data_IF_042242503635
#
_entry.id   IF_042242503635
#
_cell.length_a   1.000
_cell.length_b   1.000
_cell.length_c   1.000
_cell.angle_alpha   90.00
_cell.angle_beta   90.00
_cell.angle_gamma   90.00
#
_symmetry.space_group_name_H-M   'P 1'
#
loop_
_entity.id
_entity.type
_entity.pdbx_description
1 polymer ?
#
# COMPACT_ATOMS: atom_id res chain seq x y z
N UNK A 1 -43.37 17.88 -20.04
CA UNK A 1 -43.17 19.49 -19.66
C UNK A 1 -42.07 19.10 -18.80
N UNK A 2 -40.76 20.04 -18.77
CA UNK A 2 -40.12 20.22 -17.97
C UNK A 2 -40.25 21.32 -16.60
N UNK A 3 -40.91 20.74 -15.48
CA UNK A 3 -40.71 22.04 -14.63
C UNK A 3 -39.80 23.11 -14.48
N UNK A 4 -40.13 24.34 -14.44
CA UNK A 4 -39.28 25.14 -14.48
C UNK A 4 -38.59 25.73 -12.93
N UNK A 5 -37.67 25.80 -12.72
CA UNK A 5 -36.98 25.28 -11.57
C UNK A 5 -37.94 26.97 -10.65
N UNK A 6 -39.03 27.32 -9.39
CA UNK A 6 -39.11 27.92 -8.60
C UNK A 6 -37.89 28.41 -8.08
N UNK A 7 -37.65 30.16 -7.87
CA UNK A 7 -36.59 30.40 -7.25
C UNK A 7 -36.22 29.67 -6.02
N UNK A 8 -35.25 29.23 -6.28
CA UNK A 8 -34.34 28.42 -5.11
C UNK A 8 -33.23 28.66 -4.58
N UNK A 9 -32.75 28.82 -3.46
CA UNK A 9 -31.65 29.28 -3.27
C UNK A 9 -30.59 28.80 -3.89
N UNK A 10 -28.84 29.86 -4.24
CA UNK A 10 -28.01 29.43 -4.94
C UNK A 10 -27.13 28.13 -4.58
N UNK A 11 -27.61 27.71 -3.29
CA UNK A 11 -27.49 26.31 -2.52
C UNK A 11 -28.31 25.21 -3.69
N UNK A 12 -29.29 25.18 -3.38
CA UNK A 12 -30.38 24.38 -4.32
C UNK A 12 -30.04 24.24 -5.16
N UNK A 13 -29.36 25.22 -6.76
CA UNK A 13 -28.57 24.74 -7.82
C UNK A 13 -27.51 24.29 -7.75
N UNK A 14 -27.17 24.37 -6.73
CA UNK A 14 -25.45 23.97 -6.56
C UNK A 14 -25.61 22.73 -6.09
N UNK A 15 -26.43 21.74 -5.55
CA UNK A 15 -27.18 20.69 -4.97
C UNK A 15 -27.63 19.61 -5.86
N UNK A 16 -28.34 20.07 -6.80
CA UNK A 16 -28.58 19.72 -8.21
C UNK A 16 -27.75 19.16 -9.14
N UNK A 17 -26.95 20.82 -9.49
CA UNK A 17 -25.94 19.93 -10.30
C UNK A 17 -24.67 19.10 -9.98
N UNK A 18 -24.26 18.87 -8.66
CA UNK A 18 -23.63 18.00 -7.72
C UNK A 18 -23.82 16.62 -8.37
N UNK A 19 -25.67 16.31 -8.11
CA UNK A 19 -26.45 15.07 -7.75
C UNK A 19 -26.32 14.33 -9.55
N UNK A 20 -26.46 15.16 -10.48
CA UNK A 20 -26.41 14.78 -11.83
C UNK A 20 -25.03 14.74 -11.95
N UNK A 21 -23.91 15.35 -11.88
CA UNK A 21 -22.70 15.43 -12.42
C UNK A 21 -21.80 14.27 -11.65
N UNK A 22 -22.21 14.04 -11.00
CA UNK A 22 -21.80 12.57 -10.45
C UNK A 22 -22.97 11.26 -10.50
N UNK A 23 -23.44 11.69 -10.71
CA UNK A 23 -24.94 10.32 -11.10
C UNK A 23 -25.15 9.82 -9.85
N UNK A 24 -25.46 10.59 -8.32
CA UNK A 24 -25.32 10.09 -7.58
C UNK A 24 -26.88 9.60 -7.05
N UNK A 25 -27.96 9.64 -8.02
CA UNK A 25 -28.91 9.18 -7.80
C UNK A 25 -28.86 7.58 -8.13
N UNK A 26 -28.35 7.87 -10.08
CA UNK A 26 -28.23 6.74 -10.48
C UNK A 26 -27.29 5.13 -10.26
N UNK A 27 -26.49 5.64 -9.16
CA UNK A 27 -25.37 5.05 -8.48
C UNK A 27 -26.53 4.62 -6.95
N UNK A 28 -27.39 4.86 -6.72
CA UNK A 28 -28.91 4.71 -5.66
C UNK A 28 -27.83 5.23 -4.39
N UNK A 29 -27.36 6.29 -4.34
CA UNK A 29 -26.64 6.86 -3.12
C UNK A 29 -27.26 8.40 -2.85
N UNK A 30 -27.24 9.19 -1.97
CA UNK A 30 -27.59 10.87 -1.54
C UNK A 30 -26.86 11.67 -1.96
N UNK A 31 -26.83 12.84 -1.87
CA UNK A 31 -25.30 13.78 -1.22
C UNK A 31 -25.15 13.68 0.12
N UNK A 32 -25.92 13.52 1.37
CA UNK A 32 -25.54 13.39 2.51
C UNK A 32 -24.80 12.03 2.59
N UNK A 33 -25.29 10.74 2.31
CA UNK A 33 -24.16 9.87 2.26
C UNK A 33 -22.97 9.69 1.62
N UNK A 34 -22.86 10.65 0.43
CA UNK A 34 -21.57 10.96 -0.04
C UNK A 34 -20.37 11.77 0.67
N UNK A 35 -20.95 12.56 1.32
CA UNK A 35 -19.96 13.85 2.20
C UNK A 35 -19.72 12.85 3.24
N UNK A 36 -20.78 11.66 4.05
CA UNK A 36 -20.36 11.40 5.37
C UNK A 36 -19.53 10.46 4.53
N UNK A 37 -19.67 9.65 3.89
CA UNK A 37 -18.85 8.70 3.03
C UNK A 37 -17.56 9.47 2.65
N UNK A 38 -17.18 10.31 2.41
CA UNK A 38 -16.06 10.95 2.43
C UNK A 38 -14.92 11.13 3.29
N UNK A 39 -16.12 11.83 4.74
CA UNK A 39 -15.49 12.12 5.75
C UNK A 39 -15.55 10.96 6.72
N UNK A 40 -15.63 9.83 6.49
CA UNK A 40 -15.28 8.39 7.40
C UNK A 40 -13.82 7.98 6.56
N UNK A 41 -14.00 8.02 5.19
CA UNK A 41 -12.85 7.87 4.30
C UNK A 41 -11.90 8.55 4.58
N UNK A 42 -11.49 10.17 5.23
CA UNK A 42 -11.09 10.90 5.53
C UNK A 42 -10.07 9.93 6.99
N UNK A 43 -11.35 10.26 7.95
CA UNK A 43 -10.91 10.11 9.68
C UNK A 43 -10.00 8.58 9.20
N UNK A 44 -10.52 7.52 8.54
CA UNK A 44 -9.96 6.05 8.16
C UNK A 44 -9.03 6.39 7.74
N UNK A 45 -8.13 7.33 6.87
CA UNK A 45 -6.79 7.77 6.25
C UNK A 45 -6.15 8.64 7.33
N UNK A 46 -6.72 9.32 7.50
CA UNK A 46 -6.07 9.92 8.66
C UNK A 46 -4.68 10.18 9.47
N UNK A 47 -4.45 8.99 9.88
CA UNK A 47 -3.22 8.36 10.55
C UNK A 47 -2.26 8.28 9.39
N UNK A 48 -2.49 8.43 8.17
CA UNK A 48 -1.52 8.55 6.98
C UNK A 48 -0.86 9.86 7.40
N UNK A 49 -1.26 10.74 7.45
CA UNK A 49 -1.11 12.29 7.75
C UNK A 49 0.27 12.26 8.89
N UNK A 50 0.10 11.04 9.73
CA UNK A 50 1.04 11.52 10.80
C UNK A 50 2.20 10.59 10.52
N UNK A 51 1.70 8.92 10.16
CA UNK A 51 2.76 8.20 10.20
C UNK A 51 3.61 8.31 8.81
N UNK A 52 3.03 8.42 7.63
CA UNK A 52 3.88 9.03 6.40
C UNK A 52 4.89 9.71 6.71
N UNK A 53 5.04 11.33 7.33
CA UNK A 53 5.98 12.10 7.28
C UNK A 53 7.05 11.22 8.47
N UNK A 54 6.63 10.91 9.82
CA UNK A 54 7.38 9.99 10.59
C UNK A 54 8.44 8.82 10.27
N UNK A 55 8.15 8.22 9.29
CA UNK A 55 8.99 7.76 8.25
C UNK A 55 9.49 8.31 7.42
N UNK A 56 9.11 8.85 6.64
CA UNK A 56 9.80 9.90 6.01
C UNK A 56 11.22 10.80 6.76
N UNK A 57 10.80 11.45 7.60
CA UNK A 57 11.61 12.06 8.43
C UNK A 57 12.85 11.27 9.29
N UNK A 58 12.53 10.29 9.83
CA UNK A 58 13.65 8.78 10.56
C UNK A 58 14.75 9.79 9.59
N UNK A 59 16.43 9.69 10.16
CA UNK A 59 17.64 9.83 9.97
C UNK A 59 17.98 9.17 9.39
N UNK A 60 18.60 8.80 8.81
CA UNK A 60 19.46 8.10 8.63
C UNK A 60 20.85 7.86 9.22
N UNK A 61 21.94 6.65 8.88
CA UNK A 61 23.35 7.12 9.64
C UNK A 61 24.22 8.56 9.43
N UNK A 62 23.89 8.53 7.82
CA UNK A 62 24.48 9.66 7.05
C UNK A 62 23.46 10.90 7.46
N UNK A 63 22.67 11.42 8.24
CA UNK A 63 21.92 12.40 8.31
C UNK A 63 20.67 12.70 7.19
N UNK A 64 20.58 12.55 6.71
CA UNK A 64 20.04 12.19 5.56
C UNK A 64 18.31 11.72 5.61
N UNK A 65 17.55 12.56 5.62
CA UNK A 65 16.42 12.35 5.69
C UNK A 65 14.54 13.95 5.19
N UNK A 66 13.80 13.44 4.65
CA UNK A 66 12.60 14.21 4.20
C UNK A 66 12.14 15.08 5.48
N UNK A 67 12.46 16.45 5.58
CA UNK A 67 12.19 17.19 6.86
C UNK A 67 10.57 16.84 6.89
N UNK A 68 10.51 17.04 8.39
CA UNK A 68 8.76 16.26 8.33
C UNK A 68 7.36 17.28 8.30
N UNK A 69 7.73 18.76 8.44
CA UNK A 69 7.03 19.79 8.00
C UNK A 69 6.63 19.78 6.18
N UNK A 70 8.08 19.35 5.56
CA UNK A 70 7.73 19.30 4.36
C UNK A 70 6.59 18.00 3.95
N UNK A 71 7.24 17.12 4.29
CA UNK A 71 6.98 15.61 4.42
C UNK A 71 5.10 15.40 4.71
N UNK A 72 4.63 16.52 5.20
CA UNK A 72 3.17 16.32 6.24
C UNK A 72 2.28 17.20 4.94
N UNK A 73 2.82 18.42 4.78
CA UNK A 73 2.12 19.04 3.79
C UNK A 73 2.62 18.26 2.13
N UNK A 74 3.41 17.48 2.04
CA UNK A 74 3.50 17.21 0.91
C UNK A 74 2.42 15.64 0.72
N UNK A 75 2.32 14.74 1.78
CA UNK A 75 1.00 13.83 2.15
C UNK A 75 0.23 14.32 1.98
N UNK A 76 -0.49 15.67 2.41
CA UNK A 76 -1.43 15.99 2.22
C UNK A 76 -1.96 16.41 1.38
N UNK A 77 -0.99 17.71 0.49
CA UNK A 77 -1.43 17.84 -1.22
C UNK A 77 -1.78 17.06 -1.64
N UNK A 78 -0.83 15.99 -1.98
CA UNK A 78 -0.62 14.61 -3.19
C UNK A 78 -1.87 13.59 -2.72
N UNK A 79 -1.82 13.51 -1.63
CA UNK A 79 -3.44 13.01 -1.00
C UNK A 79 -4.91 13.48 -1.82
N UNK A 80 -4.20 15.10 -1.36
CA UNK A 80 -5.99 16.12 -1.92
C UNK A 80 -6.17 15.60 -3.66
N UNK A 81 -5.15 16.48 -3.84
CA UNK A 81 -5.15 16.35 -5.92
C UNK A 81 -5.27 14.95 -5.97
N UNK A 82 -5.00 13.70 -5.81
CA UNK A 82 -4.90 12.29 -6.16
C UNK A 82 -6.51 12.14 -6.26
N UNK A 83 -7.01 12.05 -5.02
CA UNK A 83 -8.22 11.43 -4.78
C UNK A 83 -9.32 12.73 -5.30
N UNK A 84 -9.35 13.81 -5.41
CA UNK A 84 -9.78 15.13 -6.09
C UNK A 84 -10.13 14.60 -7.98
N UNK A 85 -8.76 14.07 -8.19
CA UNK A 85 -8.48 13.48 -9.83
C UNK A 85 -9.35 12.17 -9.83
N UNK A 86 -9.42 11.45 -8.60
CA UNK A 86 -10.27 10.29 -9.16
C UNK A 86 -11.67 10.68 -9.04
N UNK A 87 -11.83 11.31 -8.02
CA UNK A 87 -13.41 11.78 -7.60
C UNK A 87 -14.25 12.70 -9.06
N UNK A 88 -13.10 13.21 -9.61
CA UNK A 88 -13.94 14.68 -10.58
C UNK A 88 -14.00 13.41 -11.83
N UNK A 89 -12.85 12.73 -12.35
CA UNK A 89 -12.27 12.08 -13.66
C UNK A 89 -12.77 11.02 -13.87
N UNK A 90 -13.06 10.38 -12.66
CA UNK A 90 -13.28 8.93 -12.50
C UNK A 90 -14.38 8.54 -12.12
N UNK A 91 -15.07 9.20 -11.34
CA UNK A 91 -16.09 9.27 -10.74
C UNK A 91 -16.15 7.86 -9.84
N UNK A 92 -14.79 7.79 -8.78
CA UNK A 92 -14.65 6.87 -7.94
C UNK A 92 -14.80 6.77 -6.60
N UNK A 93 -15.35 6.42 -5.90
CA UNK A 93 -15.39 6.60 -4.36
C UNK A 93 -14.01 6.55 -3.18
N UNK A 94 -12.75 6.62 -4.42
CA UNK A 94 -11.58 5.98 -3.93
C UNK A 94 -10.57 7.25 -2.88
N UNK A 95 -10.28 6.85 -1.45
CA UNK A 95 -9.14 7.96 -1.15
C UNK A 95 -8.08 7.63 -1.73
N UNK A 96 -7.07 8.65 -2.18
CA UNK A 96 -5.46 8.05 -2.48
C UNK A 96 -4.89 9.03 -1.58
N UNK A 97 -4.12 8.21 -0.84
CA UNK A 97 -2.52 8.84 -0.41
C UNK A 97 -1.23 7.96 -0.29
N UNK A 98 -0.22 8.45 0.37
CA UNK A 98 1.26 7.90 0.14
C UNK A 98 1.21 6.87 0.88
N UNK A 99 1.37 5.60 -0.18
CA UNK A 99 1.65 4.05 0.30
C UNK A 99 2.42 4.05 1.48
N UNK A 100 2.21 2.95 2.26
CA UNK A 100 2.57 2.66 3.72
C UNK A 100 3.71 1.59 3.44
N UNK A 101 3.64 1.06 2.59
CA UNK A 101 4.72 0.01 1.85
C UNK A 101 5.64 0.79 1.27
N UNK A 102 5.44 1.77 0.21
CA UNK A 102 6.41 2.47 -0.92
C UNK A 102 6.97 3.18 0.50
N UNK A 103 6.28 3.97 1.26
CA UNK A 103 7.31 5.07 1.97
C UNK A 103 8.38 4.18 2.95
N UNK A 104 8.23 3.16 3.20
CA UNK A 104 8.96 2.21 4.09
C UNK A 104 10.46 1.71 3.25
N UNK A 105 10.10 1.75 2.11
CA UNK A 105 10.45 0.83 0.87
C UNK A 105 11.97 2.27 0.80
N UNK A 106 10.74 3.78 0.10
CA UNK A 106 11.73 4.68 -0.49
C UNK A 106 12.61 4.51 0.97
N UNK A 107 12.39 5.14 2.19
CA UNK A 107 13.21 5.28 3.54
C UNK A 107 14.11 4.56 3.85
N UNK A 108 13.56 3.08 3.95
CA UNK A 108 15.30 2.42 4.20
C UNK A 108 15.57 1.26 3.68
N UNK A 109 14.73 1.41 2.18
CA UNK A 109 15.01 0.38 0.97
C UNK A 109 16.23 1.85 -0.03
N UNK A 110 15.68 2.48 -0.31
CA UNK A 110 16.14 3.60 -1.42
C UNK A 110 17.33 4.58 -0.69
N UNK A 111 17.12 5.42 0.44
CA UNK A 111 17.22 6.42 1.12
C UNK A 111 18.54 5.40 1.72
N UNK A 112 18.20 4.54 2.44
CA UNK A 112 18.66 3.96 3.64
C UNK A 112 19.86 2.62 3.18
N UNK A 113 19.53 2.31 2.18
CA UNK A 113 20.44 0.64 2.26
C UNK A 113 21.20 1.42 0.56
N UNK A 114 20.57 1.22 -0.67
CA UNK A 114 21.18 2.05 -1.40
C UNK A 114 21.79 3.47 -1.51
N UNK A 115 21.48 3.92 -0.76
CA UNK A 115 22.28 5.45 -0.21
C UNK A 115 21.95 6.74 -0.80
N UNK A 116 21.13 6.61 -1.59
CA UNK A 116 20.42 7.72 -2.37
C UNK A 116 19.85 9.17 -1.43
N UNK A 117 20.61 10.42 -2.15
CA UNK A 117 20.32 11.61 -1.20
C UNK A 117 18.81 11.57 -1.16
N UNK A 118 17.79 11.80 -0.71
CA UNK A 118 16.66 12.44 -0.68
C UNK A 118 15.37 12.96 -1.99
N UNK A 119 16.63 13.90 -2.57
CA UNK A 119 16.53 14.30 -3.59
C UNK A 119 16.44 13.62 -4.58
N UNK A 120 17.79 12.40 -4.45
CA UNK A 120 17.98 11.56 -6.28
C UNK A 120 16.27 10.34 -6.00
N UNK A 121 16.10 9.97 -4.91
CA UNK A 121 14.75 9.32 -4.24
C UNK A 121 13.81 9.70 -4.70
N UNK A 122 13.54 10.58 -4.32
CA UNK A 122 12.35 11.51 -5.06
C UNK A 122 12.36 11.58 -6.74
N UNK A 123 13.95 12.08 -7.11
CA UNK A 123 13.64 11.97 -8.72
C UNK A 123 13.25 10.01 -9.20
N UNK A 124 13.54 9.31 -8.33
CA UNK A 124 13.56 7.91 -9.14
C UNK A 124 11.74 8.15 -8.60
N UNK A 125 11.22 8.29 -7.69
CA UNK A 125 9.64 8.69 -7.06
C UNK A 125 8.95 9.45 -8.65
N UNK A 126 9.35 9.95 -9.30
CA UNK A 126 9.04 10.90 -9.91
C UNK A 126 9.01 10.35 -11.43
N UNK A 127 9.78 10.00 -11.62
CA UNK A 127 10.53 8.37 -13.17
C UNK A 127 9.69 7.28 -13.01
N UNK A 128 9.07 7.20 -11.78
CA UNK A 128 8.12 6.14 -11.55
C UNK A 128 6.85 6.41 -11.69
N UNK A 129 6.39 7.16 -10.75
CA UNK A 129 5.25 7.65 -11.31
C UNK A 129 4.72 8.13 -12.76
N UNK A 130 5.69 8.60 -13.88
CA UNK A 130 5.65 9.17 -15.04
C UNK A 130 5.58 7.61 -15.73
N UNK A 131 6.27 6.43 -15.53
CA UNK A 131 5.96 5.59 -16.04
C UNK A 131 4.86 5.00 -16.17
N UNK A 132 4.26 5.31 -14.55
CA UNK A 132 3.03 4.53 -14.02
C UNK A 132 1.59 5.37 -15.00
N UNK A 133 1.70 6.43 -15.17
CA UNK A 133 1.50 7.19 -16.00
C UNK A 133 0.79 6.57 -17.55
N UNK A 134 1.96 6.28 -17.78
CA UNK A 134 2.23 5.42 -19.33
C UNK A 134 1.67 4.30 -19.50
N UNK A 135 1.90 3.91 -18.51
CA UNK A 135 1.12 2.44 -18.17
C UNK A 135 -0.64 2.54 -18.15
N UNK A 136 -1.30 3.57 -17.14
CA UNK A 136 -2.16 3.97 -17.44
C UNK A 136 -2.98 4.28 -18.96
N UNK A 137 -2.54 5.29 -19.34
CA UNK A 137 -3.11 5.88 -20.40
C UNK A 137 -2.66 4.45 -21.70
N UNK A 138 -1.52 3.91 -22.11
CA UNK A 138 -1.90 2.77 -22.66
C UNK A 138 -2.54 1.74 -22.33
N UNK A 139 -3.19 1.42 -21.45
CA UNK A 139 -3.45 -0.16 -20.85
C UNK A 139 -2.82 -0.64 -20.47
N UNK A 140 -1.71 -0.70 -20.65
CA UNK A 140 -0.83 -1.74 -20.52
C UNK A 140 -0.33 -2.12 -18.73
N UNK A 141 -1.28 -1.76 -18.45
CA UNK A 141 -1.03 -2.22 -16.35
C UNK A 141 -1.45 -3.34 -16.27
N UNK A 142 -2.65 -3.81 -17.17
CA UNK A 142 -3.07 -4.93 -17.42
C UNK A 142 -2.33 -6.09 -17.96
N UNK A 143 -1.58 -5.69 -18.77
CA UNK A 143 -0.76 -6.87 -19.37
C UNK A 143 0.35 -7.30 -18.16
N UNK A 144 0.67 -6.36 -17.55
CA UNK A 144 2.18 -5.79 -16.69
C UNK A 144 1.28 -7.09 -15.14
N UNK A 145 0.27 -7.10 -15.32
CA UNK A 145 -0.67 -7.56 -14.17
C UNK A 145 -0.58 -9.18 -14.53
N UNK A 146 -0.55 -9.20 -16.24
CA UNK A 146 -0.68 -10.48 -16.35
C UNK A 146 0.71 -11.26 -16.57
N UNK A 147 1.78 -10.89 -16.41
CA UNK A 147 2.81 -11.41 -15.86
C UNK A 147 2.95 -12.51 -15.23
N UNK A 148 2.56 -11.92 -14.09
CA UNK A 148 2.67 -12.53 -12.63
C UNK A 148 1.46 -13.63 -12.46
N UNK A 149 1.90 -14.86 -11.62
CA UNK A 149 0.78 -15.65 -11.64
C UNK A 149 -0.13 -14.72 -10.05
N UNK A 150 -1.26 -14.95 -9.88
CA UNK A 150 -2.35 -14.16 -8.83
C UNK A 150 -1.39 -14.58 -7.47
N UNK A 151 -1.16 -15.82 -7.43
CA UNK A 151 -0.34 -16.04 -6.05
C UNK A 151 0.82 -15.37 -6.02
N UNK A 152 1.56 -15.04 -6.60
CA UNK A 152 3.10 -14.17 -6.75
C UNK A 152 2.36 -12.90 -6.10
N UNK A 153 1.42 -11.94 -6.31
CA UNK A 153 0.80 -10.77 -6.37
C UNK A 153 0.53 -11.00 -4.81
N UNK A 154 -0.22 -11.78 -4.53
CA UNK A 154 -0.65 -11.97 -3.36
C UNK A 154 0.45 -12.37 -1.90
N UNK A 155 1.58 -12.85 -2.89
CA UNK A 155 3.01 -12.70 -1.82
C UNK A 155 3.46 -11.85 -1.98
N UNK A 156 3.45 -10.95 -2.78
CA UNK A 156 4.27 -9.15 -2.71
C UNK A 156 3.54 -8.44 -1.71
N UNK A 157 2.17 -8.62 -1.94
CA UNK A 157 1.63 -8.06 -0.54
C UNK A 157 1.66 -8.24 0.76
N UNK A 158 1.72 -9.73 1.00
CA UNK A 158 2.05 -10.29 2.14
C UNK A 158 3.02 -10.33 2.93
N UNK A 159 4.12 -9.75 1.83
CA UNK A 159 5.89 -9.57 2.47
C UNK A 159 5.79 -8.15 2.29
N UNK A 160 5.06 -6.82 1.85
CA UNK A 160 5.10 -5.59 2.50
C UNK A 160 4.15 -5.51 3.60
N UNK A 161 3.58 -6.33 4.30
CA UNK A 161 2.51 -5.88 5.22
C UNK A 161 3.71 -6.44 6.49
N UNK A 162 3.88 -7.51 6.37
CA UNK A 162 5.53 -8.49 7.11
C UNK A 162 6.77 -7.39 7.34
N UNK A 163 6.98 -6.49 6.28
CA UNK A 163 8.04 -5.80 6.01
C UNK A 163 7.29 -4.25 7.23
N UNK A 164 5.97 -4.18 6.96
CA UNK A 164 5.29 -3.13 7.71
C UNK A 164 5.90 -2.78 8.80
N UNK A 165 5.19 -4.04 9.38
CA UNK A 165 4.68 -4.53 10.58
C UNK A 165 6.10 -4.84 11.46
N UNK A 166 6.78 -5.30 10.86
CA UNK A 166 8.30 -5.22 11.57
C UNK A 166 9.36 -4.09 11.35
N UNK A 167 8.84 -2.96 10.45
CA UNK A 167 9.48 -1.17 11.06
C UNK A 167 8.61 -1.27 12.20
N UNK A 168 7.27 -1.50 12.50
CA UNK A 168 6.59 -1.05 13.25
C UNK A 168 6.91 -2.00 14.66
N UNK A 169 7.56 -3.49 15.05
CA UNK A 169 8.36 -3.57 16.09
C UNK A 169 9.64 -3.11 16.81
N UNK A 170 9.97 -2.23 15.60
CA UNK A 170 11.46 -1.91 15.62
C UNK A 170 11.34 -0.49 16.35
N UNK A 171 10.06 0.52 15.75
CA UNK A 171 9.63 1.66 16.55
C UNK A 171 9.15 1.70 17.70
N UNK A 172 8.28 0.45 18.06
CA UNK A 172 7.99 0.22 19.60
C UNK A 172 9.38 -0.42 20.57
N UNK A 173 9.99 -0.73 19.90
CA UNK A 173 11.69 -1.13 20.76
C UNK A 173 11.32 -2.71 20.84
N UNK A 174 10.27 -3.21 20.24
CA UNK A 174 10.14 -4.91 20.75
C UNK A 174 11.11 -5.20 19.99
N UNK A 175 11.35 -4.94 18.67
CA UNK A 175 12.47 -5.97 18.04
C UNK A 175 13.85 -4.56 17.75
N UNK A 176 15.02 -4.91 18.41
CA UNK A 176 16.52 -4.11 18.15
C UNK A 176 17.63 -4.97 17.50
N UNK A 177 18.09 -4.04 17.30
CA UNK A 177 19.74 -4.26 16.21
C UNK A 177 20.60 -5.25 17.67
N UNK A 178 20.81 -6.03 17.44
CA UNK A 178 22.23 -7.10 18.14
C UNK A 178 23.17 -7.50 17.29
N UNK A 179 24.32 -7.11 17.67
CA UNK A 179 25.57 -7.59 17.48
C UNK A 179 25.35 -9.06 17.36
N UNK A 180 25.06 -10.46 18.26
CA UNK A 180 25.24 -11.39 18.28
C UNK A 180 24.31 -12.28 17.15
N UNK A 181 22.86 -11.87 16.66
CA UNK A 181 22.16 -12.47 16.10
C UNK A 181 20.98 -11.60 15.20
N UNK A 182 21.61 -10.07 14.74
CA UNK A 182 21.25 -9.10 13.95
C UNK A 182 20.06 -8.88 14.36
N UNK A 183 19.25 -9.19 14.92
CA UNK A 183 17.97 -8.99 15.50
C UNK A 183 17.60 -9.78 16.70
N UNK A 184 17.25 -8.63 17.84
CA UNK A 184 16.92 -9.66 19.23
C UNK A 184 15.59 -9.22 19.91
N UNK A 185 15.07 -9.56 20.74
CA UNK A 185 14.15 -8.87 21.87
C UNK A 185 14.67 -7.37 22.32
N UNK A 186 14.19 -6.43 22.57
CA UNK A 186 14.26 -5.26 22.91
C UNK A 186 14.16 -5.42 24.68
N UNK A 187 14.61 -3.76 24.79
CA UNK A 187 14.56 -3.86 27.16
C UNK A 187 12.69 -4.21 27.45
N UNK A 188 12.63 -5.15 28.06
CA UNK A 188 10.96 -5.42 27.88
C UNK A 188 10.89 -4.45 29.69
N UNK A 189 12.11 -3.31 30.26
CA UNK A 189 11.41 -2.91 31.36
C UNK A 189 11.28 -1.69 30.72
N UNK A 190 11.13 -1.57 29.54
CA UNK A 190 10.96 0.02 28.97
C UNK A 190 9.08 0.50 29.13
N UNK A 191 8.63 1.65 29.45
CA UNK A 191 7.41 1.50 29.99
C UNK A 191 6.87 2.03 28.50
N UNK A 192 7.04 2.49 27.39
CA UNK A 192 7.07 2.87 26.10
C UNK A 192 6.51 1.51 25.62
N UNK A 193 7.25 0.99 25.41
CA UNK A 193 7.06 -0.54 24.63
C UNK A 193 5.77 -1.18 25.10
N UNK A 194 5.38 -1.32 26.50
CA UNK A 194 4.28 -1.55 26.95
C UNK A 194 2.95 -0.74 26.40
N UNK A 195 2.88 0.81 26.59
CA UNK A 195 1.85 1.54 26.35
C UNK A 195 1.64 1.02 24.54
N UNK A 196 2.73 0.94 23.67
CA UNK A 196 2.76 0.42 22.49
C UNK A 196 1.94 -0.80 22.58
N UNK A 197 2.21 -1.67 22.93
CA UNK A 197 1.45 -2.94 22.82
C UNK A 197 0.61 -2.92 23.39
N UNK A 198 -0.47 -2.23 24.67
CA UNK A 198 -1.42 -2.13 25.18
C UNK A 198 -2.26 -1.29 23.72
N UNK A 199 -1.71 -0.59 22.97
CA UNK A 199 -2.57 0.29 22.05
C UNK A 199 -2.49 -0.38 21.30
N UNK A 200 -1.80 -1.05 20.48
CA UNK A 200 -1.30 -2.23 19.55
C UNK A 200 -3.28 -3.10 19.64
N UNK A 201 -3.35 -3.90 20.59
CA UNK A 201 -4.54 -4.10 21.48
C UNK A 201 -5.67 -3.61 21.57
N UNK A 202 -6.00 -2.59 22.43
CA UNK A 202 -6.73 -1.74 22.42
C UNK A 202 -7.49 -1.20 20.78
N UNK A 203 -6.25 -1.10 19.79
CA UNK A 203 -6.99 -0.42 18.17
C UNK A 203 -7.10 -2.03 17.60
N UNK A 204 -6.69 -3.43 17.58
CA UNK A 204 -6.68 -4.27 17.48
C UNK A 204 -8.20 -4.77 18.34
N UNK A 205 -9.30 -4.40 18.93
CA UNK A 205 -10.70 -4.75 20.03
C UNK A 205 -10.97 -3.29 18.77
N UNK A 206 -10.57 -2.55 19.17
CA UNK A 206 -11.75 -1.29 18.12
C UNK A 206 -11.93 -1.41 16.13
N UNK A 207 -11.19 -2.25 15.98
CA UNK A 207 -11.21 -2.70 14.43
C UNK A 207 -12.04 -3.98 14.11
N UNK A 208 -11.86 -4.63 15.51
CA UNK A 208 -12.71 -5.77 15.47
C UNK A 208 -14.09 -5.22 15.26
N UNK A 209 -14.16 -4.54 16.37
CA UNK A 209 -15.76 -3.76 16.83
C UNK A 209 -15.98 -2.49 15.23
N UNK A 210 -15.47 -2.12 14.67
CA UNK A 210 -15.41 -1.81 13.21
C UNK A 210 -16.01 -0.46 13.28
N UNK A 211 -15.08 0.59 14.29
CA UNK A 211 -14.97 1.86 14.80
C UNK A 211 -14.03 2.20 14.08
N UNK A 212 -14.70 3.44 13.25
CA UNK A 212 -14.36 4.03 12.43
C UNK A 212 -12.90 5.00 13.25
N UNK A 213 -11.55 5.21 12.33
CA UNK A 213 -10.71 5.75 12.82
C UNK A 213 -10.09 5.31 14.10
N UNK A 214 -10.19 3.97 13.95
CA UNK A 214 -9.50 3.08 15.13
C UNK A 214 -7.65 3.39 14.76
N UNK A 215 -7.22 3.19 13.95
CA UNK A 215 -5.78 3.75 14.43
C UNK A 215 -5.40 5.20 14.39
N UNK A 216 -5.93 6.12 13.87
CA UNK A 216 -6.06 7.51 14.83
C UNK A 216 -6.14 7.38 16.41
N UNK A 217 -7.27 6.92 17.15
CA UNK A 217 -7.53 6.72 18.03
C UNK A 217 -6.36 5.87 19.33
N UNK A 218 -5.53 4.76 18.41
CA UNK A 218 -4.59 4.23 19.02
C UNK A 218 -2.89 5.52 19.09
N UNK A 219 -2.91 6.26 17.98
CA UNK A 219 -1.61 7.23 17.89
C UNK A 219 -2.22 8.47 19.32
N UNK A 220 -3.52 8.67 19.51
CA UNK A 220 -4.04 10.09 20.00
C UNK A 220 -3.75 9.16 21.79
N UNK A 221 -3.94 7.68 21.89
CA UNK A 221 -4.18 7.14 23.09
C UNK A 221 -2.43 7.51 23.50
N UNK A 222 -1.64 6.29 23.01
CA UNK A 222 -0.20 6.68 23.32
C UNK A 222 0.27 8.09 23.40
N UNK A 223 0.14 8.89 22.69
CA UNK A 223 0.54 10.49 22.98
C UNK A 223 -0.33 11.24 24.34
N UNK A 224 -1.27 10.94 24.47
CA UNK A 224 -1.91 11.65 25.67
C UNK A 224 -1.40 10.91 26.83
N UNK A 225 -1.00 9.41 26.58
CA UNK A 225 -1.39 8.94 27.48
C UNK A 225 0.74 8.74 28.45
N UNK A 226 1.56 8.53 27.15
CA UNK A 226 3.01 9.05 27.21
C UNK A 226 3.34 10.53 27.66
N UNK A 227 2.87 11.87 27.74
CA UNK A 227 2.05 12.79 27.99
C UNK A 227 1.86 12.65 29.60
N UNK A 228 1.14 12.48 29.73
CA UNK A 228 0.07 12.15 31.38
C UNK A 228 1.40 11.65 32.23
N UNK A 229 1.61 10.58 31.68
CA UNK A 229 2.76 9.66 32.38
C UNK A 229 4.02 10.04 32.24
N UNK A 230 4.66 11.34 31.60
CA UNK A 230 5.87 11.70 31.75
C UNK A 230 6.86 10.97 31.39
N UNK A 231 6.56 10.43 30.58
CA UNK A 231 7.67 8.93 29.50
C UNK A 231 8.42 9.94 28.74
N UNK A 232 9.64 9.47 28.59
CA UNK A 232 10.62 10.28 27.62
C UNK A 232 10.17 10.11 26.53
N UNK A 233 10.07 11.14 25.60
CA UNK A 233 9.94 11.36 24.09
C UNK A 233 10.82 10.66 23.56
N UNK A 234 10.74 9.32 22.66
CA UNK A 234 12.00 9.20 22.04
C UNK A 234 12.73 10.07 21.16
N UNK A 235 11.95 11.28 20.76
CA UNK A 235 12.52 12.35 19.96
C UNK A 235 13.37 12.92 20.79
N UNK A 236 13.85 12.10 22.12
CA UNK A 236 15.29 12.89 23.13
C UNK A 236 16.10 11.75 23.32
N UNK A 237 15.83 10.16 22.57
CA UNK A 237 16.51 8.99 22.92
C UNK A 237 17.18 8.80 21.47
N UNK A 238 16.40 9.37 20.34
CA UNK A 238 16.86 9.07 18.95
C UNK A 238 17.93 10.18 18.54
N UNK A 239 18.57 10.72 19.82
CA UNK A 239 19.50 11.75 19.19
C UNK A 239 18.89 12.61 18.04
N UNK A 240 18.23 13.84 18.67
CA UNK A 240 17.89 15.04 17.60
C UNK A 240 17.05 14.33 16.68
N UNK A 241 16.34 13.69 16.49
CA UNK A 241 15.13 13.79 15.33
C UNK A 241 14.85 15.61 15.42
N UNK A 242 16.35 15.97 14.53
CA UNK A 242 16.43 17.41 14.05
C UNK A 242 14.99 18.00 14.05
N UNK A 243 14.50 18.56 14.50
CA UNK A 243 13.39 19.27 14.35
C UNK A 243 14.07 20.32 13.39
N UNK A 244 15.38 20.02 12.72
CA UNK A 244 16.24 21.21 12.72
C UNK A 244 16.29 21.48 11.29
N UNK A 245 15.48 22.01 10.70
CA UNK A 245 15.06 22.59 9.51
C UNK A 245 14.86 24.32 10.11
N UNK A 246 15.47 24.95 11.07
CA UNK A 246 15.20 26.72 11.32
C UNK A 246 15.67 26.92 9.82
N UNK A 247 14.68 27.53 8.56
CA UNK A 247 15.00 28.21 7.77
C UNK A 247 14.50 28.47 6.71
N UNK A 248 14.06 26.89 6.21
CA UNK A 248 13.58 26.65 4.77
C UNK A 248 12.59 25.80 5.10
N UNK A 249 11.22 26.27 4.56
CA UNK A 249 9.59 26.21 4.89
C UNK A 249 9.63 25.61 2.96
N UNK A 250 10.67 24.71 2.35
CA UNK A 250 10.15 24.81 1.35
C UNK A 250 9.09 23.51 0.78
N UNK A 251 8.05 24.07 0.55
CA UNK A 251 7.19 23.62 -0.03
C UNK A 251 7.51 22.65 -1.71
N UNK A 252 8.89 23.01 -2.37
CA UNK A 252 8.95 22.03 -3.44
C UNK A 252 10.58 21.38 -3.03
N UNK A 253 10.80 20.02 -3.10
CA UNK A 253 11.78 19.55 -3.63
C UNK A 253 12.20 19.74 -4.59
N UNK A 254 13.62 19.63 -5.01
CA UNK A 254 14.10 19.55 -6.30
C UNK A 254 14.41 18.22 -6.44
N UNK A 255 13.78 17.24 -7.76
CA UNK A 255 14.11 15.85 -7.66
C UNK A 255 15.83 15.95 -8.55
N UNK A 256 16.89 15.26 -7.63
CA UNK A 256 18.16 15.20 -8.58
C UNK A 256 18.18 14.04 -9.05
N UNK A 257 17.66 14.73 -10.77
CA UNK A 257 18.29 13.13 -11.65
C UNK A 257 19.40 13.30 -11.81
N UNK A 258 20.39 14.21 -11.63
CA UNK A 258 21.95 14.16 -11.90
C UNK A 258 22.75 12.70 -10.87
N UNK A 259 21.75 12.95 -9.67
CA UNK A 259 22.64 12.14 -9.03
C UNK A 259 22.07 10.60 -8.91
N UNK A 260 20.48 10.97 -8.93
CA UNK A 260 19.54 9.56 -9.72
C UNK A 260 20.54 8.76 -10.68
N UNK A 261 21.03 9.34 -11.61
CA UNK A 261 21.52 8.65 -12.90
C UNK A 261 22.97 8.44 -12.83
N UNK A 262 23.79 8.58 -11.55
CA UNK A 262 25.21 8.61 -11.31
C UNK A 262 25.33 7.17 -10.81
N UNK A 263 24.27 6.55 -10.00
CA UNK A 263 23.94 5.07 -10.23
C UNK A 263 22.52 4.38 -11.12
N UNK A 264 22.97 4.07 -12.23
CA UNK A 264 21.52 4.07 -13.00
C UNK A 264 21.29 2.31 -12.81
N UNK A 265 22.10 1.49 -12.45
CA UNK A 265 21.45 0.43 -11.93
C UNK A 265 20.54 0.26 -10.78
N UNK A 266 21.03 1.26 -9.77
CA UNK A 266 20.39 0.97 -8.17
C UNK A 266 18.91 1.89 -8.59
N UNK A 267 19.15 3.14 -9.36
CA UNK A 267 17.97 3.98 -9.81
C UNK A 267 17.03 2.59 -10.68
N UNK A 268 17.54 1.88 -11.73
CA UNK A 268 16.40 1.34 -12.43
C UNK A 268 15.69 0.39 -11.51
N UNK A 269 16.56 -0.32 -10.22
CA UNK A 269 15.78 -1.15 -9.43
C UNK A 269 14.73 -0.63 -8.40
N UNK A 270 15.60 0.76 -7.74
CA UNK A 270 14.31 1.58 -7.22
C UNK A 270 13.20 1.83 -7.91
N UNK A 271 13.20 2.53 -9.34
CA UNK A 271 11.95 2.52 -10.07
C UNK A 271 10.89 1.16 -10.04
N UNK A 272 12.00 0.31 -10.92
CA UNK A 272 10.94 -0.88 -10.94
C UNK A 272 10.50 -1.34 -10.31
N UNK A 273 10.91 -1.73 -8.88
CA UNK A 273 10.53 -1.82 -7.69
C UNK A 273 9.34 -1.11 -7.23
N UNK A 274 8.93 0.06 -7.03
CA UNK A 274 7.83 1.00 -6.86
C UNK A 274 7.37 0.68 -7.92
N UNK A 275 7.65 0.63 -9.24
CA UNK A 275 6.27 0.86 -9.85
C UNK A 275 5.63 -0.89 -10.22
N UNK A 276 6.67 -2.29 -9.95
CA UNK A 276 5.75 -3.25 -9.31
C UNK A 276 4.79 -3.24 -8.05
N UNK A 277 5.17 -2.18 -7.17
CA UNK A 277 4.61 -2.40 -5.97
C UNK A 277 3.12 -1.44 -6.18
N UNK A 278 3.14 -0.73 -7.01
CA UNK A 278 2.45 0.81 -7.31
C UNK A 278 1.16 -0.43 -8.16
N UNK A 279 1.57 -0.91 -9.00
CA UNK A 279 1.03 -1.44 -10.17
C UNK A 279 0.05 -2.90 -9.46
N UNK A 280 0.45 -3.43 -8.79
CA UNK A 280 -0.13 -4.31 -7.86
C UNK A 280 -0.92 -4.06 -6.65
N UNK A 281 -0.32 -3.12 -6.31
CA UNK A 281 -1.27 -2.82 -4.83
C UNK A 281 -2.27 -1.88 -5.29
N UNK A 282 -2.13 -1.15 -5.91
CA UNK A 282 -3.51 -0.35 -6.56
C UNK A 282 -4.35 -1.10 -7.30
N UNK A 283 -3.80 -1.92 -7.98
CA UNK A 283 -4.72 -3.08 -8.92
C UNK A 283 -5.63 -3.91 -8.22
N UNK A 284 -4.85 -4.64 -6.79
CA UNK A 284 -5.80 -5.35 -6.16
C UNK A 284 -6.91 -4.65 -4.99
N UNK A 285 -6.36 -3.34 -4.43
CA UNK A 285 -7.32 -2.43 -4.07
C UNK A 285 -8.58 -2.01 -4.47
N UNK A 286 -8.07 -1.34 -6.02
CA UNK A 286 -9.14 -0.67 -6.98
C UNK A 286 -10.33 -1.66 -7.06
N UNK A 287 -10.00 -2.85 -7.67
CA UNK A 287 -11.42 -3.73 -7.73
C UNK A 287 -11.84 -4.51 -6.98
N UNK A 288 -11.10 -4.43 -5.50
CA UNK A 288 -11.78 -5.12 -4.20
C UNK A 288 -13.05 -4.46 -3.64
N UNK A 289 -12.40 -2.98 -3.66
CA UNK A 289 -13.30 -1.64 -3.49
C UNK A 289 -14.77 -1.53 -4.16
N UNK A 290 -14.21 -1.62 -5.90
CA UNK A 290 -14.99 -1.56 -6.58
C UNK A 290 -16.35 -2.75 -6.91
N UNK A 291 -15.59 -3.93 -6.60
CA UNK A 291 -16.72 -4.87 -6.14
C UNK A 291 -17.65 -4.44 -5.14
N UNK A 292 -16.99 -3.89 -4.12
CA UNK A 292 -17.87 -3.94 -2.69
C UNK A 292 -18.90 -2.72 -2.69
N UNK A 293 -18.19 -1.62 -3.82
CA UNK A 293 -19.19 -0.58 -4.38
C UNK A 293 -20.29 -1.25 -4.79
N UNK A 294 -20.08 -2.28 -5.70
CA UNK A 294 -20.95 -2.94 -6.65
C UNK A 294 -21.05 -1.98 -8.26
N UNK A 295 -19.71 -1.63 -8.67
CA UNK A 295 -19.27 -1.12 -9.32
C UNK A 295 -18.64 -1.70 -11.03
N UNK A 296 -18.62 -2.46 -10.19
CA UNK A 296 -17.98 -3.59 -11.81
C UNK A 296 -19.38 -4.29 -12.78
N UNK A 297 -18.78 -3.86 -13.81
CA UNK A 297 -19.70 -4.38 -15.22
C UNK A 297 -19.75 -5.84 -15.33
N UNK A 298 -20.59 -5.84 -16.09
CA UNK A 298 -20.96 -7.47 -16.45
C UNK A 298 -19.65 -8.71 -16.42
N UNK A 299 -18.70 -7.91 -17.24
CA UNK A 299 -17.29 -8.55 -17.48
C UNK A 299 -16.28 -8.46 -16.31
N UNK A 300 -16.55 -7.75 -15.18
CA UNK A 300 -15.98 -7.81 -13.72
C UNK A 300 -14.84 -6.88 -13.82
N UNK A 301 -14.64 -6.03 -14.88
CA UNK A 301 -14.02 -4.97 -14.97
C UNK A 301 -14.47 -3.68 -14.11
N UNK A 302 -13.41 -2.99 -13.95
CA UNK A 302 -14.09 -1.14 -13.04
C UNK A 302 -13.71 -0.17 -14.43
N UNK A 303 -15.08 -0.06 -14.51
CA UNK A 303 -15.38 1.58 -15.31
C UNK A 303 -14.20 2.78 -14.58
N UNK A 304 -13.44 3.21 -15.66
CA UNK A 304 -12.78 4.49 -14.87
C UNK A 304 -11.24 3.95 -13.92
N UNK A 305 -11.03 2.15 -14.22
CA UNK A 305 -9.70 2.17 -13.32
C UNK A 305 -8.62 2.48 -13.91
N UNK A 306 -8.25 2.84 -15.10
CA UNK A 306 -7.34 3.30 -15.93
C UNK A 306 -7.21 5.02 -15.58
N UNK A 307 -8.35 5.59 -15.30
CA UNK A 307 -8.24 6.84 -14.36
C UNK A 307 -7.79 7.19 -13.19
N UNK A 308 -7.80 5.66 -12.36
CA UNK A 308 -7.73 5.63 -11.13
C UNK A 308 -6.35 5.48 -11.23
N UNK A 309 -5.80 4.60 -12.26
CA UNK A 309 -4.40 4.69 -12.40
C UNK A 309 -3.90 5.79 -12.23
N UNK A 310 -4.28 6.73 -13.05
CA UNK A 310 -3.44 7.92 -13.72
C UNK A 310 -4.14 9.23 -12.16
N UNK A 311 -4.51 8.87 -11.32
CA UNK A 311 -4.81 9.66 -10.34
C UNK A 311 -3.70 9.15 -9.11
N UNK A 312 -3.06 8.23 -8.79
CA UNK A 312 -2.07 7.79 -8.36
C UNK A 312 -0.97 8.39 -8.83
N UNK A 313 -0.94 8.13 -10.25
CA UNK A 313 0.35 9.05 -11.03
C UNK A 313 0.67 10.52 -11.20
N UNK A 314 -0.58 11.04 -10.92
CA UNK A 314 -0.36 12.49 -10.96
C UNK A 314 -0.09 12.85 -9.32
N UNK A 315 -0.53 11.67 -8.28
CA UNK A 315 -0.57 12.40 -7.11
C UNK A 315 0.94 12.17 -6.56
N UNK A 316 1.60 10.92 -7.16
CA UNK A 316 3.29 10.26 -7.35
C UNK A 316 3.77 11.67 -8.11
N UNK A 317 3.67 11.97 -8.66
CA UNK A 317 3.89 13.11 -9.62
C UNK A 317 4.43 14.42 -9.02
N UNK A 318 3.64 14.97 -8.09
CA UNK A 318 3.22 15.76 -7.20
C UNK A 318 4.14 15.91 -5.68
N UNK A 319 3.88 14.23 -5.36
CA UNK A 319 4.70 13.56 -4.38
C UNK A 319 5.82 14.22 -4.24
N UNK A 320 6.28 13.50 -5.53
CA UNK A 320 7.91 13.52 -5.62
C UNK A 320 8.58 15.19 -5.80
N UNK A 321 7.77 16.10 -6.16
CA UNK A 321 8.19 17.07 -6.31
C UNK A 321 7.94 17.66 -4.91
N UNK A 322 7.19 17.62 -4.11
CA UNK A 322 6.65 18.10 -2.93
C UNK A 322 7.70 17.35 -1.55
N UNK A 323 8.19 16.31 -1.79
CA UNK A 323 8.70 15.62 -0.76
C UNK A 323 7.73 14.70 -0.22
N UNK A 324 7.23 13.61 -0.80
CA UNK A 324 6.83 12.50 -0.30
C UNK A 324 6.58 11.11 -0.96
N UNK A 325 6.42 9.91 -0.74
CA UNK A 325 6.44 8.45 -1.05
C UNK A 325 5.52 8.65 -2.18
N UNK A 326 5.74 7.55 -3.32
CA UNK A 326 4.73 7.23 -4.16
C UNK A 326 3.31 7.10 -3.39
N UNK A 327 1.98 7.91 -4.13
CA UNK A 327 0.69 7.31 -3.84
C UNK A 327 -0.17 6.87 -4.45
N UNK A 328 -0.92 6.15 -3.94
CA UNK A 328 -1.51 5.02 -3.92
C UNK A 328 -3.36 4.99 -3.74
N UNK A 329 -4.02 4.25 -3.89
CA UNK A 329 -5.28 4.05 -3.29
C UNK A 329 -5.63 2.75 -2.78
N UNK A 330 -6.43 3.49 -1.43
CA UNK A 330 -5.96 3.15 -0.09
C UNK A 330 -7.11 2.14 0.29
N UNK A 331 -7.00 0.88 1.13
CA UNK A 331 -7.82 0.11 1.40
C UNK A 331 -9.00 0.54 2.14
N UNK A 332 -8.51 1.53 2.76
CA UNK A 332 -9.41 2.51 4.10
C UNK A 332 -10.68 3.12 2.79
N UNK A 333 -11.14 3.25 1.79
CA UNK A 333 -11.87 3.73 1.09
C UNK A 333 -12.87 2.61 0.95
N UNK A 334 -12.78 1.89 1.49
CA UNK A 334 -13.91 0.04 1.51
C UNK A 334 -15.16 0.83 2.89
N UNK A 335 -14.24 1.84 4.10
CA UNK A 335 -14.95 2.32 4.93
C UNK A 335 -16.62 3.68 4.65
N UNK A 336 -15.84 4.42 3.57
CA UNK A 336 -16.65 5.09 3.27
C UNK A 336 -17.38 4.60 2.51
N UNK A 337 -17.45 3.68 1.59
CA UNK A 337 -17.59 2.40 0.22
C UNK A 337 -19.21 2.73 1.54
N UNK A 338 -18.94 1.32 2.78
CA UNK A 338 -19.80 0.84 3.79
C UNK A 338 -20.70 2.01 4.07
N UNK A 339 -20.70 2.93 4.36
CA UNK A 339 -21.43 4.11 4.52
C UNK A 339 -21.90 4.92 3.17
N UNK A 340 -22.48 3.85 2.40
CA UNK A 340 -23.41 3.61 1.06
C UNK A 340 -22.46 5.23 0.05
N UNK A 341 -21.40 5.12 0.21
CA UNK A 341 -20.36 6.16 -0.99
C UNK A 341 -20.37 5.12 -2.43
N UNK A 342 -20.97 5.72 -3.41
CA UNK A 342 -20.72 4.99 -4.58
C UNK A 342 -20.03 5.95 -5.78
N UNK A 343 -19.78 6.82 -5.46
CA UNK A 343 -19.44 8.21 -6.45
C UNK A 343 -18.15 8.93 -6.07
N UNK A 344 -17.74 9.74 -7.34
CA UNK A 344 -16.36 10.33 -7.08
C UNK A 344 -16.67 11.86 -5.79
N UNK A 345 -18.00 12.22 -5.71
CA UNK A 345 -18.25 12.66 -5.13
C UNK A 345 -17.70 12.46 -3.14
N UNK A 346 -17.73 11.45 -2.73
CA UNK A 346 -16.90 10.93 -1.55
C UNK A 346 -15.38 11.09 -1.72
N UNK A 347 -14.69 10.96 -2.69
CA UNK A 347 -13.56 10.88 -3.02
C UNK A 347 -12.80 12.42 -3.11
N UNK A 348 -13.80 13.58 -3.50
CA UNK A 348 -13.59 14.98 -3.40
C UNK A 348 -13.84 15.50 -2.19
N UNK A 349 -15.00 15.38 -1.36
CA UNK A 349 -15.33 15.44 -0.24
C UNK A 349 -13.91 15.05 0.95
N UNK A 350 -13.58 13.85 0.82
CA UNK A 350 -11.56 13.01 1.37
C UNK A 350 -10.80 14.34 0.63
N UNK A 351 -10.66 14.05 -0.29
CA UNK A 351 -10.05 15.48 -0.74
C UNK A 351 -9.87 17.00 -0.30
N UNK A 352 -10.90 17.52 0.01
CA UNK A 352 -11.11 18.95 0.81
C UNK A 352 -10.64 18.34 2.40
N UNK A 353 -11.11 17.63 2.61
CA UNK A 353 -10.30 17.25 3.88
C UNK A 353 -9.29 17.18 4.22
N UNK A 354 -8.21 16.22 3.52
CA UNK A 354 -7.12 16.10 2.99
C UNK A 354 -6.32 17.58 2.95
N UNK A 355 -7.05 18.32 1.63
CA UNK A 355 -6.37 19.65 1.64
C UNK A 355 -6.63 20.96 2.79
N UNK A 356 -6.96 20.26 3.91
CA UNK A 356 -7.53 21.16 5.61
C UNK A 356 -6.23 20.96 6.41
N UNK A 357 -6.15 19.23 6.29
CA UNK A 357 -5.26 18.54 6.87
C UNK A 357 -3.56 19.58 7.70
N UNK A 358 -3.23 20.08 6.63
CA UNK A 358 -1.75 20.63 7.05
C UNK A 358 -2.23 21.74 7.92
N UNK A 359 -3.12 22.60 8.20
CA UNK A 359 -3.45 23.12 9.64
C UNK A 359 -3.14 22.38 11.22
N UNK A 360 -3.51 20.68 10.75
CA UNK A 360 -3.17 20.06 12.22
C UNK A 360 -1.82 19.76 12.25
N UNK A 361 -0.74 20.58 11.39
CA UNK A 361 0.99 20.15 11.83
C UNK A 361 1.07 20.33 12.97
N UNK A 362 0.86 21.37 13.80
CA UNK A 362 1.42 21.69 14.72
C UNK A 362 0.70 20.60 15.59
N UNK A 363 0.12 20.13 16.11
CA UNK A 363 -0.73 19.19 16.76
C UNK A 363 -0.12 18.04 16.42
N UNK A 364 0.77 17.38 15.03
CA UNK A 364 0.95 16.34 14.57
C UNK A 364 2.50 16.37 15.25
N UNK A 365 3.04 17.28 15.53
CA UNK A 365 4.34 17.82 15.54
C UNK A 365 4.44 17.34 17.45
N UNK A 366 3.51 17.03 18.19
CA UNK A 366 3.73 16.72 20.09
C UNK A 366 3.77 15.33 19.77
N UNK A 367 3.20 14.25 18.30
CA UNK A 367 3.07 12.83 18.50
C UNK A 367 4.23 12.39 18.30
N UNK A 368 4.43 11.06 19.44
CA UNK A 368 5.91 10.64 19.84
C UNK A 368 6.10 9.11 18.64
N UNK A 369 7.37 9.04 17.93
CA UNK A 369 7.14 7.66 16.94
C UNK A 369 6.87 6.82 17.39
N UNK A 370 6.76 6.26 18.98
CA UNK A 370 6.17 4.76 19.18
C UNK A 370 4.48 5.15 19.00
N UNK A 371 3.83 6.33 19.12
CA UNK A 371 2.46 6.37 18.79
C UNK A 371 2.03 5.61 17.65
N UNK A 372 2.99 5.49 16.50
CA UNK A 372 2.66 5.09 15.10
C UNK A 372 3.12 3.73 14.74
N UNK A 373 3.86 3.25 15.61
CA UNK A 373 4.01 1.74 15.68
C UNK A 373 2.76 0.36 15.71
N UNK A 374 1.97 1.34 16.36
CA UNK A 374 0.44 0.20 16.63
C UNK A 374 0.01 0.10 15.34
N UNK A 375 -0.30 1.28 14.75
CA UNK A 375 -0.76 1.31 13.08
C UNK A 375 -0.01 0.74 12.28
N UNK A 376 1.19 0.67 12.17
CA UNK A 376 2.45 0.00 11.20
C UNK A 376 2.20 -1.86 11.42
N UNK A 377 1.92 -2.24 12.69
CA UNK A 377 1.98 -3.44 13.09
C UNK A 377 0.44 -3.50 12.48
N UNK A 378 -0.48 -3.13 12.77
CA UNK A 378 -2.16 -3.47 12.64
C UNK A 378 -2.08 -3.65 10.90
N UNK A 379 -1.54 -2.11 10.67
CA UNK A 379 -2.01 -2.04 9.22
C UNK A 379 -1.22 -3.55 8.12
N UNK A 380 0.23 -3.69 8.42
CA UNK A 380 0.79 -5.07 8.14
C UNK A 380 -0.25 -6.26 8.52
N UNK A 381 -0.79 -6.08 9.66
CA UNK A 381 -1.57 -7.72 9.78
C UNK A 381 -2.08 -8.03 8.78
N UNK A 382 -3.72 -6.53 8.52
CA UNK A 382 -4.07 -6.36 7.35
C UNK A 382 -3.85 -7.29 6.28
N UNK A 383 -2.83 -6.67 5.69
CA UNK A 383 -2.23 -7.02 4.60
C UNK A 383 -1.53 -8.83 4.41
N UNK A 384 -1.57 -8.83 5.10
CA UNK A 384 -1.66 -10.75 5.27
C UNK A 384 -3.00 -11.83 4.77
N UNK A 385 -3.97 -10.60 4.71
CA UNK A 385 -5.12 -11.75 4.45
C UNK A 385 -5.15 -11.95 2.85
N UNK A 386 -4.34 -11.49 1.99
CA UNK A 386 -4.01 -12.53 1.12
C UNK A 386 -3.24 -13.64 0.66
N UNK A 387 -2.35 -14.32 1.97
CA UNK A 387 -1.59 -15.29 2.02
C UNK A 387 -2.82 -16.43 1.70
N UNK A 388 -3.97 -16.34 2.01
CA UNK A 388 -4.51 -17.69 1.75
C UNK A 388 -5.07 -17.90 0.51
N UNK A 389 -4.80 -16.75 -0.57
CA UNK A 389 -4.50 -17.13 -1.93
C UNK A 389 -3.34 -17.04 -2.62
N UNK A 390 -2.14 -17.76 -1.83
CA UNK A 390 -1.29 -18.10 -2.09
C UNK A 390 -1.33 -19.99 -2.06
N UNK A 391 -0.81 -20.62 -3.18
CA UNK A 391 -0.90 -21.76 -3.56
C UNK A 391 0.48 -22.49 -2.67
N UNK A 392 0.70 -23.40 -1.31
CA UNK A 392 1.67 -23.38 -0.76
C UNK A 392 1.96 -25.15 -1.07
N UNK A 393 0.52 -25.68 -1.72
CA UNK A 393 1.02 -26.97 -2.53
C UNK A 393 1.53 -27.27 -3.54
N UNK A 394 1.76 -26.57 -4.13
CA UNK A 394 2.62 -26.38 -5.79
C UNK A 394 3.82 -26.05 -5.69
N UNK A 395 5.21 -26.29 -5.54
CA UNK A 395 5.90 -26.15 -5.14
C UNK A 395 6.83 -25.17 -6.12
N UNK A 396 6.25 -25.19 -7.32
CA UNK A 396 6.34 -23.85 -8.16
C UNK A 396 5.94 -22.39 -8.41
N UNK A 397 5.20 -22.70 -7.20
CA UNK A 397 4.39 -21.60 -6.74
C UNK A 397 5.14 -21.13 -5.03
N UNK A 398 5.00 -21.94 -4.30
CA UNK A 398 5.20 -21.78 -3.57
C UNK A 398 6.83 -21.30 -2.91
N UNK A 399 7.10 -22.42 -3.28
CA UNK A 399 9.46 -21.78 -3.44
C UNK A 399 9.41 -19.83 -3.48
N UNK A 400 8.98 -19.85 -4.87
CA UNK A 400 8.81 -18.26 -4.67
C UNK A 400 8.33 -17.33 -4.27
N UNK A 401 7.06 -17.70 -3.73
CA UNK A 401 6.26 -17.02 -2.85
C UNK A 401 6.94 -17.14 -1.68
N UNK A 402 7.46 -17.88 -0.72
CA UNK A 402 8.09 -18.17 0.02
C UNK A 402 9.16 -17.25 0.43
N UNK A 403 10.27 -17.06 -0.98
CA UNK A 403 11.86 -16.25 -0.84
C UNK A 403 10.64 -14.61 -0.78
N UNK A 404 9.39 -14.57 -1.46
CA UNK A 404 9.28 -12.31 -1.34
C UNK A 404 9.16 -12.75 0.11
N UNK A 405 8.29 -13.46 0.32
CA UNK A 405 7.64 -13.38 1.70
C UNK A 405 8.83 -13.49 3.08
N UNK A 406 9.72 -14.08 2.81
CA UNK A 406 10.68 -14.20 3.87
C UNK A 406 12.23 -13.07 3.67
N UNK A 407 12.29 -13.09 2.36
CA UNK A 407 13.73 -12.26 2.01
C UNK A 407 13.54 -10.62 2.58
N UNK A 408 12.24 -10.01 2.16
CA UNK A 408 11.95 -9.27 2.21
C UNK A 408 11.84 -8.61 3.79
N UNK A 409 11.48 -8.90 4.67
CA UNK A 409 11.68 -8.30 6.11
C UNK A 409 12.85 -8.57 6.66
N UNK A 410 13.49 -10.12 5.89
CA UNK A 410 14.98 -10.39 7.01
C UNK A 410 16.06 -9.34 6.21
N UNK A 411 15.82 -9.00 5.28
CA UNK A 411 16.89 -7.84 4.13
C UNK A 411 16.79 -6.72 4.32
N UNK A 412 15.73 -6.23 4.70
CA UNK A 412 14.94 -4.75 5.20
C UNK A 412 15.26 -4.21 2.94
N UNK A 413 14.81 -5.17 2.19
CA UNK A 413 14.48 -4.85 0.93
C UNK A 413 13.38 -5.58 0.17
N UNK A 414 12.90 -4.87 -0.09
CA UNK A 414 11.59 -5.79 -0.85
C UNK A 414 11.55 -5.23 -2.13
N UNK A 415 12.88 -4.91 -2.82
CA UNK A 415 13.53 -5.63 -4.15
C UNK A 415 14.13 -6.61 -3.98
N UNK A 416 15.24 -6.88 -3.42
CA UNK A 416 15.39 -8.48 -3.29
C UNK A 416 14.86 -9.41 -2.65
N UNK A 417 13.58 -8.94 -2.27
CA UNK A 417 12.06 -9.96 -2.19
C UNK A 417 11.35 -10.52 -3.15
N UNK A 418 11.29 -9.59 -3.72
CA UNK A 418 10.41 -9.88 -5.59
C UNK A 418 11.94 -9.97 -6.26
N UNK A 419 13.02 -9.33 -6.78
CA UNK A 419 13.49 -9.98 -7.62
C UNK A 419 13.79 -11.54 -7.33
N UNK A 420 13.68 -12.31 -5.88
CA UNK A 420 14.62 -13.64 -5.59
C UNK A 420 13.48 -14.52 -6.12
N UNK A 421 11.97 -13.97 -5.86
CA UNK A 421 10.88 -14.85 -6.28
C UNK A 421 10.60 -14.71 -7.16
N UNK A 422 10.93 -13.57 -8.02
CA UNK A 422 10.40 -13.85 -9.23
C UNK A 422 11.92 -14.99 -10.16
N UNK A 423 12.74 -14.56 -9.77
CA UNK A 423 13.93 -15.39 -10.57
C UNK A 423 13.93 -16.73 -10.40
N UNK A 424 13.24 -17.16 -8.87
CA UNK A 424 13.30 -18.69 -8.69
C UNK A 424 11.69 -19.23 -9.07
N UNK A 425 10.89 -18.80 -9.62
CA UNK A 425 9.67 -18.76 -10.56
C UNK A 425 10.39 -18.72 -12.14
N UNK A 426 10.99 -17.98 -12.91
CA UNK A 426 11.28 -18.09 -13.84
C UNK A 426 12.38 -19.19 -14.06
N UNK A 427 13.35 -19.54 -13.15
CA UNK A 427 14.34 -20.81 -13.32
C UNK A 427 13.52 -21.68 -13.09
N UNK A 428 12.65 -21.96 -12.16
CA UNK A 428 11.78 -23.39 -11.73
C UNK A 428 11.00 -23.94 -12.99
N UNK A 429 10.04 -22.59 -13.56
CA UNK A 429 9.17 -22.68 -14.97
C UNK A 429 10.27 -23.08 -16.04
N UNK A 430 10.96 -22.80 -15.97
CA UNK A 430 12.51 -22.75 -17.52
C UNK A 430 12.70 -24.19 -17.02
N UNK A 431 13.30 -24.72 -16.22
CA UNK A 431 13.47 -26.38 -15.69
C UNK A 431 12.54 -27.42 -16.39
N UNK A 432 11.37 -26.95 -16.02
CA UNK A 432 9.74 -27.52 -15.61
C UNK A 432 9.58 -27.88 -17.50
N UNK A 433 9.98 -27.00 -17.81
CA UNK A 433 9.13 -26.74 -19.26
C UNK A 433 10.20 -27.76 -20.33
N UNK A 434 11.60 -27.77 -19.74
CA UNK A 434 12.77 -28.22 -20.57
C UNK A 434 12.73 -29.82 -20.38
N UNK A 435 12.42 -30.04 -19.22
CA UNK A 435 12.22 -31.20 -18.61
C UNK A 435 10.77 -32.25 -19.30
N UNK A 436 9.76 -31.30 -19.49
CA UNK A 436 8.03 -31.70 -20.43
C UNK A 436 8.92 -32.00 -21.95
N UNK A 437 9.54 -31.02 -21.93
CA UNK A 437 9.70 -30.80 -23.59
C UNK A 437 11.03 -32.40 -24.12
N UNK A 438 12.24 -32.18 -23.25
CA UNK A 438 12.46 -33.99 -23.40
C UNK A 438 12.12 -34.86 -22.68
N UNK A 439 10.88 -34.85 -22.00
CA UNK A 439 9.75 -36.39 -22.10
C UNK A 439 9.58 -36.38 -23.66
N UNK A 440 8.96 -35.17 -23.84
CA UNK A 440 7.67 -35.35 -25.36
C UNK A 440 8.59 -35.61 -26.20
N UNK A 441 9.93 -35.27 -26.69
CA UNK A 441 11.22 -35.77 -27.73
C UNK A 441 11.40 -37.36 -27.22
N UNK A 442 11.86 -37.59 -26.13
CA UNK A 442 11.66 -39.17 -25.96
C UNK A 442 10.45 -40.08 -25.98
N UNK A 443 9.66 -39.55 -25.44
CA UNK A 443 8.11 -40.14 -26.13
C UNK A 443 7.83 -40.41 -27.62
N UNK A 444 8.40 -39.39 -28.14
CA UNK A 444 8.35 -39.38 -30.12
C UNK A 444 9.57 -40.20 -30.75
N UNK A 445 10.64 -40.24 -30.19
CA UNK A 445 11.77 -41.12 -30.47
C UNK A 445 11.18 -42.96 -30.09
N UNK A 446 10.49 -42.66 -28.80
CA UNK A 446 10.26 -44.48 -28.62
C UNK A 446 9.34 -44.55 -29.42
N UNK A 447 7.78 -43.83 -29.48
CA UNK A 447 6.62 -44.25 -30.49
C UNK A 447 7.25 -44.23 -31.82
N UNK A 448 8.63 -44.17 -32.35
CA UNK A 448 9.05 -44.65 -33.71
C UNK A 448 9.29 -46.50 -34.10
N UNK A 449 9.19 -47.59 -33.24
CA UNK A 449 8.76 -48.90 -32.62
C UNK A 449 7.64 -49.23 -32.41
N UNK A 450 6.89 -49.78 -32.63
CA UNK A 450 5.47 -50.72 -32.05
C UNK A 450 4.74 -50.18 -31.49
N UNK A 451 3.37 -50.24 -31.98
CA UNK A 451 2.10 -50.56 -31.49
C UNK A 451 1.48 -49.75 -29.90
N UNK A 452 0.21 -49.49 -30.43
CA UNK A 452 -0.05 -48.41 -29.24
C UNK A 452 -0.82 -49.64 -28.33
N UNK A 453 -0.09 -49.66 -26.99
CA UNK A 453 -0.61 -49.26 -25.90
C UNK A 453 -0.96 -47.95 -25.15
N UNK A 454 -2.23 -47.82 -24.55
CA UNK A 454 -2.75 -46.78 -23.71
C UNK A 454 -1.94 -46.76 -22.01
N UNK A 455 -0.89 -46.25 -22.13
CA UNK A 455 0.15 -45.78 -20.85
C UNK A 455 -1.22 -45.33 -19.74
N UNK A 456 -1.50 -46.52 -19.39
CA UNK A 456 -1.89 -45.17 -17.61
C UNK A 456 -1.60 -44.76 -17.08
N UNK A 457 -1.77 -43.54 -16.87
CA UNK A 457 -1.26 -42.33 -16.15
C UNK A 457 -0.55 -43.57 -14.83
N UNK A 458 0.86 -43.21 -14.11
CA UNK A 458 1.36 -43.23 -12.81
C UNK A 458 0.89 -43.38 -11.93
N UNK A 459 0.50 -44.25 -10.84
CA UNK A 459 -0.14 -44.51 -9.45
C UNK A 459 0.07 -43.23 -8.51
N UNK A 460 1.13 -42.54 -8.69
CA UNK A 460 1.42 -41.28 -7.80
C UNK A 460 0.23 -40.07 -7.94
N UNK A 461 -0.25 -40.04 -9.35
CA UNK A 461 -1.35 -38.96 -9.27
C UNK A 461 -3.00 -39.74 -8.89
N UNK A 462 -3.12 -40.79 -8.65
CA UNK A 462 -4.45 -41.30 -7.72
C UNK A 462 -4.13 -40.94 -6.60
N UNK A 463 -3.70 -41.09 -5.97
CA UNK A 463 -3.10 -40.96 -4.36
C UNK A 463 -3.62 -39.19 -3.98
N UNK A 464 -3.11 -38.53 -4.84
CA UNK A 464 -3.93 -37.07 -4.16
C UNK A 464 -5.43 -36.97 -5.00
N UNK A 465 -5.86 -37.71 -5.59
CA UNK A 465 -7.10 -37.22 -5.91
C UNK A 465 -7.89 -38.13 -5.08
N UNK A 466 -7.83 -39.14 -4.29
CA UNK A 466 -8.37 -39.84 -3.22
C UNK A 466 -8.24 -39.33 -2.15
N UNK A 467 -7.45 -38.62 -1.74
CA UNK A 467 -7.22 -37.42 -0.38
C UNK A 467 -8.15 -36.09 -0.58
N UNK A 468 -9.09 -35.80 -2.07
CA UNK A 468 -9.78 -35.08 -2.13
C UNK A 468 -11.25 -35.25 -2.17
N UNK A 469 -11.48 -36.36 -2.04
CA UNK A 469 -12.89 -37.11 -2.08
C UNK A 469 -13.29 -37.57 -0.65
N UNK A 470 -12.27 -37.52 0.46
CA UNK A 470 -12.76 -38.00 1.60
C UNK A 470 -12.67 -36.92 3.00
N UNK A 471 -13.41 -35.45 2.48
CA UNK A 471 -14.10 -34.61 3.23
C UNK A 471 -15.84 -35.14 3.75
N UNK A 472 -16.19 -35.61 4.19
CA UNK A 472 -17.43 -35.24 4.78
C UNK A 472 -17.88 -33.76 4.84
N UNK A 473 -18.93 -33.85 4.14
CA UNK A 473 -19.80 -32.46 4.25
C UNK A 473 -20.55 -32.54 5.63
N UNK A 474 -19.99 -32.02 6.70
CA UNK A 474 -20.60 -31.70 8.44
C UNK A 474 -19.54 -31.20 8.89
N UNK A 475 -20.36 -29.34 8.71
CA UNK A 475 -20.74 -28.53 9.90
C UNK A 475 -20.94 -27.66 9.06
N UNK A 476 -22.09 -26.74 9.65
CA UNK A 476 -23.03 -25.34 9.44
C UNK A 476 -21.56 -24.57 10.10
#
# INVERSE_FOLDING_TARGET
>A
EPRRPTSESPFAFLFEHLEVAFKVQERGSTLGREVRAGLVTWVTMSYIVVVNPMILSATSADGAAIPFKAACRATCFSAAVASAFVGLWANLPFGLAAGMGLNSYLRYGVIGRLGFSPEAALACCLVQGLLFAALAVSGAASVVQALLPPSLKSAITVAIGIFQAFVGFQLMGLVVKSERTFVGLGDLTQPTLWLSLAATLLVAALLVRRTKGALLAGILFVTVAANVLGLPNSNDLMGEVSVAGGGQELLWFRPDFGAAMADLKASATAVVCMLFIVVFDTAGVQHGIGQQAGLLDEDGQLPGASLAYMGSAVGTALGAFMGTSPVIIHNESAAGVQEGGRTGLCAVVTALLFLVSPLLVPVIEVIPPEATAPCLVLVGTMMMVPVRDVDFTDLRIALPAFLIICVTPMTFSISAGIFSGIAAYAVLSAVLASADAAARLGSSLAGGAGEKEAAEPPSACRRLEDFSRERPAEAC
#
